data_IF_688299394457
#
_entry.id   IF_688299394457
#
_cell.length_a   1.000
_cell.length_b   1.000
_cell.length_c   1.000
_cell.angle_alpha   90.00
_cell.angle_beta   90.00
_cell.angle_gamma   90.00
#
_symmetry.space_group_name_H-M   'P 1'
#
loop_
_entity.id
_entity.type
_entity.pdbx_description
1 polymer ?
#
# COMPACT_ATOMS: atom_id res chain seq x y z
N UNK A 1 -6.49 3.21 27.03
CA UNK A 1 -6.91 2.65 25.04
C UNK A 1 -5.76 1.65 24.76
N UNK A 2 -5.56 0.73 24.26
CA UNK A 2 -4.84 -0.10 23.89
C UNK A 2 -3.96 0.63 22.72
N UNK A 3 -2.65 0.78 22.88
CA UNK A 3 -1.19 1.35 22.24
C UNK A 3 -1.84 0.92 21.10
N UNK A 4 -1.74 0.82 19.58
CA UNK A 4 -2.34 0.91 18.45
C UNK A 4 -1.06 1.04 17.18
N UNK A 5 -0.09 0.32 17.15
CA UNK A 5 1.01 0.04 16.39
C UNK A 5 0.87 -0.06 14.89
N UNK A 6 1.34 1.64 14.28
CA UNK A 6 1.18 1.40 12.77
C UNK A 6 2.08 1.22 11.78
N UNK A 7 2.54 0.45 10.53
CA UNK A 7 3.33 0.26 9.81
C UNK A 7 2.94 0.45 8.54
N UNK A 8 3.43 1.42 7.85
CA UNK A 8 3.78 1.72 6.82
C UNK A 8 4.95 1.00 5.69
N UNK A 9 4.27 0.15 4.60
CA UNK A 9 5.07 -0.47 3.85
C UNK A 9 4.73 0.11 2.55
N UNK A 10 5.73 1.03 1.64
CA UNK A 10 5.92 1.27 0.43
C UNK A 10 7.13 0.84 -0.08
N UNK A 11 6.79 1.48 -1.33
CA UNK A 11 7.51 0.97 -2.60
C UNK A 11 7.36 0.04 -3.80
N UNK A 12 7.90 0.16 -4.76
CA UNK A 12 7.74 -0.70 -6.30
C UNK A 12 6.81 -1.73 -6.39
N UNK A 13 7.60 -2.94 -5.66
CA UNK A 13 7.36 -3.84 -6.02
C UNK A 13 7.68 -4.90 -4.53
N UNK A 14 7.65 -6.04 -4.55
CA UNK A 14 7.23 -6.59 -3.35
C UNK A 14 6.64 -6.48 -1.66
N UNK A 15 5.93 -5.05 -1.79
CA UNK A 15 5.39 -4.85 -0.27
C UNK A 15 4.24 -6.45 -0.13
N UNK A 16 3.52 -6.77 -0.79
CA UNK A 16 2.62 -7.65 -1.16
C UNK A 16 2.77 -8.90 -0.32
N UNK A 17 3.94 -9.09 -0.59
CA UNK A 17 4.73 -10.36 -0.12
C UNK A 17 5.16 -10.14 1.29
N UNK A 18 6.11 -9.15 1.30
CA UNK A 18 6.12 -8.91 3.09
C UNK A 18 4.68 -8.74 4.04
N UNK A 19 3.91 -7.96 3.31
CA UNK A 19 2.64 -7.78 4.27
C UNK A 19 1.91 -9.14 4.26
N UNK A 20 1.68 -10.45 3.40
CA UNK A 20 1.28 -11.32 3.06
C UNK A 20 2.29 -12.40 4.91
N UNK A 21 3.47 -11.78 4.59
CA UNK A 21 4.06 -12.96 5.76
C UNK A 21 3.73 -12.15 6.97
N UNK A 22 3.61 -10.51 6.93
CA UNK A 22 3.38 -10.28 8.53
C UNK A 22 2.30 -10.66 9.05
N UNK A 23 1.19 -11.25 7.85
CA UNK A 23 -0.65 -11.30 8.44
C UNK A 23 -0.27 -12.54 8.55
N UNK A 24 0.69 -13.83 7.76
CA UNK A 24 0.19 -15.30 8.27
C UNK A 24 1.04 -15.14 9.71
N UNK A 25 1.50 -14.53 10.06
CA UNK A 25 2.25 -14.86 11.11
C UNK A 25 1.45 -14.12 12.44
N UNK A 26 1.21 -12.88 11.98
CA UNK A 26 0.30 -12.03 13.36
C UNK A 26 -1.34 -12.11 13.46
N UNK A 27 -2.46 -12.79 12.27
CA UNK A 27 -2.98 -13.31 12.17
C UNK A 27 -4.32 -12.24 12.69
N UNK A 28 -4.51 -12.42 13.58
CA UNK A 28 -6.19 -11.55 14.33
C UNK A 28 -5.66 -10.50 14.93
N UNK A 29 -4.39 -10.04 14.99
CA UNK A 29 -3.98 -9.19 15.75
C UNK A 29 -3.18 -8.00 14.46
N UNK A 30 -3.51 -8.05 13.57
CA UNK A 30 -3.22 -7.09 12.19
C UNK A 30 -4.62 -6.89 11.22
N UNK A 31 -4.38 -5.76 11.15
CA UNK A 31 -5.62 -4.84 10.46
C UNK A 31 -4.47 -4.12 9.01
N UNK A 32 -5.04 -4.89 7.76
CA UNK A 32 -4.63 -4.02 6.90
C UNK A 32 -5.39 -3.41 6.07
N UNK A 33 -5.04 -1.82 5.49
CA UNK A 33 -5.66 -0.99 5.01
C UNK A 33 -4.58 -0.59 3.49
N UNK A 34 -5.38 -0.83 2.82
CA UNK A 34 -4.66 -0.74 1.40
C UNK A 34 -4.92 0.72 0.69
N UNK A 35 -3.67 1.50 0.10
CA UNK A 35 -3.77 2.75 -0.36
C UNK A 35 -4.83 2.59 -1.89
N UNK A 36 -4.88 1.83 -2.17
CA UNK A 36 -5.34 1.18 -3.79
C UNK A 36 -6.98 1.05 -3.40
N UNK A 37 -7.49 1.06 -2.11
CA UNK A 37 -9.02 1.15 -2.28
C UNK A 37 -9.56 2.84 -2.07
N UNK A 38 -8.32 3.42 -2.07
CA UNK A 38 -8.68 5.00 -2.02
C UNK A 38 -8.36 5.66 -2.99
N UNK A 39 -8.52 5.01 -4.19
CA UNK A 39 -8.58 5.87 -5.35
C UNK A 39 -9.33 6.59 -5.75
N UNK A 40 -9.70 8.24 -6.65
CA UNK A 40 -10.78 8.48 -6.23
C UNK A 40 -11.39 8.37 -7.40
N UNK A 41 -13.15 8.53 -6.94
CA UNK A 41 -14.46 8.30 -7.72
C UNK A 41 -14.35 9.13 -8.60
N UNK A 42 -15.10 8.52 -9.91
CA UNK A 42 -14.93 8.89 -11.43
C UNK A 42 -16.29 9.30 -12.32
N UNK A 43 -17.75 9.10 -11.48
CA UNK A 43 -18.74 8.02 -11.54
C UNK A 43 -19.03 9.25 -13.06
N UNK A 44 -18.70 10.73 -13.31
CA UNK A 44 -18.52 11.33 -14.20
C UNK A 44 -18.35 11.28 -15.62
N UNK A 45 -17.02 9.87 -15.67
CA UNK A 45 -16.74 10.24 -16.12
C UNK A 45 -16.55 8.79 -17.46
N UNK A 46 -16.89 8.19 -18.35
CA UNK A 46 -16.74 6.95 -19.34
C UNK A 46 -15.73 6.19 -19.00
N UNK A 47 -15.72 4.97 -19.46
CA UNK A 47 -14.52 3.27 -18.79
C UNK A 47 -13.69 4.28 -19.42
N UNK A 48 -13.94 4.49 -20.79
CA UNK A 48 -12.90 4.87 -22.05
C UNK A 48 -11.65 5.90 -21.22
N UNK A 49 -12.32 7.14 -20.66
CA UNK A 49 -11.99 8.01 -20.23
C UNK A 49 -11.05 7.72 -18.75
N UNK A 50 -11.71 6.55 -17.80
CA UNK A 50 -10.77 5.99 -16.71
C UNK A 50 -9.65 5.93 -17.46
N UNK A 51 -9.94 4.92 -18.16
CA UNK A 51 -8.64 4.12 -18.37
C UNK A 51 -7.40 5.12 -18.97
N UNK A 52 -7.21 6.16 -19.45
CA UNK A 52 -6.51 7.49 -19.83
C UNK A 52 -5.74 7.96 -18.16
N UNK A 53 -6.44 7.41 -16.99
CA UNK A 53 -6.20 8.78 -15.64
C UNK A 53 -4.57 7.84 -15.10
N UNK A 54 -4.03 8.60 -15.11
CA UNK A 54 -2.67 8.48 -14.54
C UNK A 54 -2.61 7.96 -13.04
N UNK A 55 -2.98 6.51 -12.64
CA UNK A 55 -3.35 6.01 -11.42
C UNK A 55 -1.93 5.93 -10.51
N UNK A 56 -0.85 6.21 -11.14
CA UNK A 56 1.01 6.28 -10.83
C UNK A 56 1.24 7.61 -9.73
N UNK A 57 -0.26 8.80 -9.73
CA UNK A 57 0.21 9.85 -9.22
C UNK A 57 -0.73 10.03 -7.81
N UNK A 58 0.12 11.47 -7.09
CA UNK A 58 -0.36 11.40 -5.28
C UNK A 58 -2.03 12.02 -5.98
N UNK A 59 -2.39 12.65 -7.32
CA UNK A 59 -3.70 13.86 -7.58
C UNK A 59 -4.91 12.08 -7.61
N UNK A 60 -4.09 10.86 -8.23
CA UNK A 60 -5.24 10.39 -8.10
C UNK A 60 -5.72 9.22 -7.07
N UNK A 61 -5.28 9.58 -5.69
CA UNK A 61 -5.87 9.39 -4.50
C UNK A 61 -6.71 10.28 -3.55
N UNK A 62 -7.63 9.87 -2.90
CA UNK A 62 -8.37 10.78 -1.81
C UNK A 62 -7.55 9.93 -0.41
N UNK A 63 -6.48 10.92 -0.45
CA UNK A 63 -5.39 11.05 0.92
C UNK A 63 -5.81 11.38 2.43
N UNK A 64 -6.82 12.48 2.03
CA UNK A 64 -8.05 12.80 3.12
C UNK A 64 -8.59 12.29 3.88
N UNK A 65 -9.55 11.19 2.98
CA UNK A 65 -10.37 10.07 3.85
C UNK A 65 -9.70 9.10 4.12
N UNK A 66 -8.16 8.75 3.88
CA UNK A 66 -7.53 8.10 4.21
C UNK A 66 -6.74 8.36 5.69
N UNK A 67 -6.68 9.35 5.63
CA UNK A 67 -5.89 10.02 6.95
C UNK A 67 -7.04 10.03 8.00
N UNK A 68 -8.37 10.29 7.59
CA UNK A 68 -9.73 10.16 8.16
C UNK A 68 -9.91 9.01 9.33
N UNK A 69 -9.59 7.82 8.04
CA UNK A 69 -9.83 6.26 8.45
C UNK A 69 -8.51 5.87 9.28
N UNK A 70 -7.90 6.45 9.22
CA UNK A 70 -6.46 5.92 9.96
C UNK A 70 -6.57 6.30 11.09
N UNK A 71 -6.77 7.76 11.07
CA UNK A 71 -6.58 8.42 12.55
C UNK A 71 -8.15 7.82 13.31
N UNK A 72 -9.31 7.66 12.77
CA UNK A 72 -10.56 6.30 13.50
C UNK A 72 -9.74 5.21 14.16
N UNK A 73 -9.09 4.54 13.34
CA UNK A 73 -8.37 3.28 13.36
C UNK A 73 -7.66 3.37 14.68
N UNK A 74 -6.78 4.29 14.65
CA UNK A 74 -5.90 4.90 16.00
C UNK A 74 -6.71 4.49 17.03
N UNK A 75 -7.66 5.21 17.20
CA UNK A 75 -8.80 5.27 18.21
C UNK A 75 -9.38 4.33 18.72
N UNK A 76 -9.02 3.48 18.23
CA UNK A 76 -10.15 2.04 18.36
C UNK A 76 -11.02 2.02 17.14
N UNK A 77 -11.99 2.48 16.75
CA UNK A 77 -13.06 2.84 15.94
C UNK A 77 -12.63 2.20 14.59
N UNK A 78 -14.05 1.63 14.56
CA UNK A 78 -14.08 0.80 13.57
C UNK A 78 -14.94 2.14 11.91
N UNK A 79 -14.31 1.79 10.62
CA UNK A 79 -14.17 2.08 9.03
C UNK A 79 -14.94 1.40 8.35
N UNK A 80 -15.61 2.53 7.17
CA UNK A 80 -16.51 1.89 6.48
C UNK A 80 -15.23 2.19 4.89
N UNK A 81 -14.26 1.19 4.98
CA UNK A 81 -13.51 1.17 4.04
C UNK A 81 -13.98 1.39 2.70
N UNK A 82 -13.66 1.84 1.45
CA UNK A 82 -14.10 1.85 0.50
C UNK A 82 -13.13 0.95 -0.22
N UNK A 83 -14.18 0.19 -1.38
CA UNK A 83 -14.12 -0.58 -2.34
C UNK A 83 -13.37 0.06 -3.79
N UNK A 84 -12.29 -0.39 -3.90
CA UNK A 84 -12.06 -0.26 -5.75
C UNK A 84 -12.35 -1.33 -6.49
N UNK A 85 -13.05 -1.11 -7.68
CA UNK A 85 -13.15 -2.56 -8.89
C UNK A 85 -12.13 -2.03 -9.84
N UNK A 86 -10.92 -2.17 -9.89
CA UNK A 86 -10.23 -2.62 -11.30
C UNK A 86 -10.66 -2.67 -12.79
N UNK A 87 -12.32 -3.54 -12.62
CA UNK A 87 -12.38 -4.07 -14.04
C UNK A 87 -13.27 -2.55 -14.61
N UNK A 88 -13.36 -2.06 -13.98
CA UNK A 88 -14.49 -0.75 -14.02
C UNK A 88 -13.69 0.15 -13.84
N UNK A 89 -12.56 0.39 -13.70
CA UNK A 89 -11.35 1.78 -13.17
C UNK A 89 -12.19 2.66 -12.13
N UNK A 90 -12.93 2.17 -11.33
CA UNK A 90 -13.79 3.15 -10.30
C UNK A 90 -14.01 2.18 -9.17
N UNK A 91 -14.15 3.65 -7.78
CA UNK A 91 -15.00 3.31 -6.94
C UNK A 91 -15.77 2.79 -6.80
N UNK A 92 -16.18 1.25 -6.00
CA UNK A 92 -17.91 0.90 -6.13
C UNK A 92 -18.98 1.53 -4.75
N UNK A 93 -20.03 1.09 -4.88
CA UNK A 93 -20.79 1.61 -3.66
C UNK A 93 -20.75 0.86 -2.69
N UNK A 94 -19.77 -0.34 -2.34
CA UNK A 94 -19.70 -0.83 -1.39
C UNK A 94 -18.97 -0.47 -0.86
N UNK A 95 -18.78 -0.61 0.38
CA UNK A 95 -18.15 -0.55 1.32
C UNK A 95 -17.32 -1.79 2.11
N UNK A 96 -16.04 -2.45 3.07
CA UNK A 96 -15.59 -3.30 3.56
C UNK A 96 -15.57 -2.66 5.37
N UNK A 97 -16.29 -3.15 6.03
CA UNK A 97 -16.25 -2.90 7.56
C UNK A 97 -14.94 -3.64 8.20
N UNK A 98 -13.91 -2.36 8.47
CA UNK A 98 -12.73 -2.69 8.99
C UNK A 98 -12.42 -2.14 10.60
N UNK A 99 -12.20 -3.60 10.95
CA UNK A 99 -12.12 -3.55 13.04
C UNK A 99 -10.77 -3.32 13.11
N UNK A 100 -9.76 -1.88 14.31
CA UNK A 100 -8.96 -1.84 14.45
C UNK A 100 -8.49 -3.28 15.01
N UNK A 101 -7.22 -3.75 14.45
CA UNK A 101 -6.38 -4.22 15.47
C UNK A 101 -5.45 -3.62 16.11
N UNK A 102 -4.46 -4.69 17.68
CA UNK A 102 -3.53 -3.86 17.59
C UNK A 102 -2.27 -3.08 17.24
N UNK A 103 -2.29 -3.69 15.69
CA UNK A 103 -0.89 -3.61 14.45
C UNK A 103 -1.67 -3.05 13.59
N UNK A 104 -1.84 -2.01 12.73
CA UNK A 104 -2.52 -1.48 11.40
C UNK A 104 -0.96 -1.58 10.48
N UNK A 105 -1.47 -2.35 9.55
CA UNK A 105 -0.34 -1.98 7.97
C UNK A 105 -1.08 -1.36 7.41
N UNK A 106 -0.73 -0.32 7.00
CA UNK A 106 -0.51 0.63 5.90
C UNK A 106 -0.04 0.46 4.63
N UNK A 107 -0.21 -0.55 3.34
CA UNK A 107 0.45 -0.38 2.13
C UNK A 107 0.21 0.49 0.95
N UNK A 108 1.03 0.38 0.49
CA UNK A 108 0.76 1.15 -0.96
C UNK A 108 2.24 2.24 -1.32
N UNK A 109 2.19 2.43 -3.03
CA UNK A 109 3.26 3.11 -3.73
C UNK A 109 3.44 4.30 -3.20
N UNK A 110 2.49 5.34 -3.00
CA UNK A 110 2.67 6.88 -2.59
C UNK A 110 2.18 6.95 -1.63
N UNK A 111 1.99 6.32 -0.53
CA UNK A 111 1.82 6.60 0.84
C UNK A 111 2.79 7.15 1.88
N UNK A 112 3.83 7.37 1.45
CA UNK A 112 5.05 8.04 2.14
C UNK A 112 4.95 9.61 1.05
N UNK A 113 4.59 9.68 -0.05
CA UNK A 113 4.77 11.19 -0.61
C UNK A 113 3.61 11.88 0.16
N UNK A 114 2.34 11.15 0.85
CA UNK A 114 1.71 12.17 1.53
C UNK A 114 1.92 12.62 2.88
N UNK A 115 2.19 13.82 3.71
CA UNK A 115 2.90 13.92 5.19
C UNK A 115 1.81 13.97 5.85
N UNK A 116 0.71 13.58 6.25
CA UNK A 116 -0.38 13.44 7.24
C UNK A 116 -0.76 12.04 6.87
N UNK A 117 -0.35 11.35 6.15
CA UNK A 117 -0.37 9.87 6.19
C UNK A 117 1.02 9.18 6.74
N UNK A 118 2.45 10.21 6.73
CA UNK A 118 3.45 9.53 6.95
C UNK A 118 3.30 9.75 8.78
N UNK A 119 3.00 11.14 8.69
CA UNK A 119 2.91 11.37 10.75
C UNK A 119 2.21 10.37 11.46
N UNK A 120 1.02 9.51 11.00
CA UNK A 120 0.16 8.59 11.52
C UNK A 120 0.73 7.35 11.74
N UNK A 121 1.97 6.94 10.92
CA UNK A 121 2.89 5.62 10.83
C UNK A 121 4.41 5.91 12.00
N UNK A 122 3.90 4.70 12.81
CA UNK A 122 5.05 4.66 13.74
C UNK A 122 6.46 4.22 13.28
N UNK A 123 6.03 3.32 12.59
CA UNK A 123 7.34 2.68 11.49
C UNK A 123 6.89 2.73 9.78
N UNK A 124 7.64 3.15 9.16
CA UNK A 124 8.06 3.37 7.87
C UNK A 124 9.11 2.35 7.04
N UNK A 125 8.62 1.62 6.35
CA UNK A 125 9.03 0.57 5.54
C UNK A 125 9.41 0.73 3.78
N UNK A 126 10.42 0.81 3.48
CA UNK A 126 10.20 1.09 1.98
C UNK A 126 10.78 -0.26 1.38
N UNK A 127 10.26 -1.07 0.75
CA UNK A 127 10.49 -2.15 -0.17
C UNK A 127 10.91 -1.33 -1.79
N UNK A 128 12.45 -1.89 -1.53
CA UNK A 128 13.69 -1.65 -2.58
C UNK A 128 13.72 -2.75 -3.69
N UNK A 129 13.59 -2.61 -4.88
CA UNK A 129 13.58 -3.77 -5.68
C UNK A 129 14.02 -2.79 -6.98
N UNK A 130 15.03 -3.47 -7.86
CA UNK A 130 15.50 -2.69 -9.15
C UNK A 130 14.72 -2.81 -10.11
N UNK A 131 14.39 -1.84 -10.80
CA UNK A 131 14.19 -1.56 -11.86
C UNK A 131 13.70 -2.30 -12.94
N UNK A 132 14.58 -3.42 -13.28
CA UNK A 132 14.40 -4.44 -14.05
C UNK A 132 13.29 -5.36 -13.47
N UNK A 133 13.80 -5.82 -12.11
CA UNK A 133 12.88 -6.87 -11.57
C UNK A 133 11.43 -6.49 -11.33
N UNK A 134 11.62 -4.94 -11.35
CA UNK A 134 10.07 -4.45 -11.04
C UNK A 134 9.31 -4.52 -12.46
N UNK A 135 9.89 -4.47 -13.34
CA UNK A 135 9.54 -4.29 -14.75
C UNK A 135 9.17 -5.78 -15.16
N UNK A 136 10.01 -6.54 -15.09
CA UNK A 136 9.45 -8.42 -15.23
C UNK A 136 8.66 -8.61 -14.23
N UNK A 137 8.35 -8.40 -12.87
CA UNK A 137 7.19 -8.91 -11.80
C UNK A 137 6.02 -7.99 -12.46
N UNK A 138 5.77 -7.07 -13.15
CA UNK A 138 4.85 -6.18 -13.54
C UNK A 138 5.00 -6.86 -14.62
N UNK A 139 5.57 -7.27 -15.73
CA UNK A 139 5.09 -7.97 -17.07
C UNK A 139 4.48 -9.33 -16.76
N UNK A 140 5.24 -10.22 -15.57
CA UNK A 140 4.57 -11.33 -15.83
C UNK A 140 2.73 -11.60 -15.12
N UNK A 141 2.84 -10.62 -13.93
CA UNK A 141 1.56 -10.14 -13.84
C UNK A 141 0.19 -9.53 -14.23
N UNK A 142 0.73 -8.92 -15.13
CA UNK A 142 -0.23 -8.25 -16.15
C UNK A 142 -0.99 -8.60 -17.48
N UNK A 143 0.29 -9.63 -17.94
CA UNK A 143 0.05 -10.38 -18.98
C UNK A 143 -0.50 -11.92 -18.53
N UNK A 144 -0.13 -12.49 -17.11
CA UNK A 144 -0.74 -13.65 -17.01
C UNK A 144 -1.95 -13.62 -16.41
N UNK A 145 -2.32 -12.37 -15.38
CA UNK A 145 -3.25 -12.50 -14.40
C UNK A 145 -4.31 -11.70 -14.81
N UNK A 146 -3.93 -10.57 -15.56
CA UNK A 146 -4.75 -9.25 -16.04
C UNK A 146 -4.95 -9.20 -17.44
N UNK A 147 -4.50 -10.64 -18.39
CA UNK A 147 -4.86 -10.55 -19.86
C UNK A 147 -3.90 -9.14 -20.82
N UNK A 148 -3.80 -8.62 -20.35
CA UNK A 148 -3.00 -7.42 -20.98
C UNK A 148 -2.09 -7.64 -22.22
N UNK A 149 -1.75 -7.35 -23.18
CA UNK A 149 -0.52 -7.24 -24.15
C UNK A 149 0.93 -6.99 -23.53
N UNK A 150 2.35 -7.70 -24.07
CA UNK A 150 2.69 -6.95 -23.29
C UNK A 150 3.36 -5.93 -24.11
N UNK A 151 2.89 -5.59 -25.01
CA UNK A 151 3.26 -4.20 -25.80
C UNK A 151 2.62 -2.90 -25.30
N UNK A 152 0.92 -3.30 -24.77
CA UNK A 152 0.51 -2.51 -23.61
C UNK A 152 1.17 -1.69 -22.40
N UNK A 153 1.63 -3.05 -21.63
CA UNK A 153 2.42 -3.14 -20.58
C UNK A 153 3.71 -2.45 -20.36
N UNK A 154 4.33 -2.34 -21.45
CA UNK A 154 5.91 -2.10 -21.78
C UNK A 154 5.78 -0.04 -22.40
N UNK A 155 4.03 -0.23 -23.08
CA UNK A 155 3.49 1.16 -23.33
C UNK A 155 3.26 2.15 -21.93
N UNK A 156 2.79 1.38 -20.80
CA UNK A 156 2.42 2.13 -19.77
C UNK A 156 3.25 2.50 -19.00
N UNK A 157 4.44 1.32 -18.76
CA UNK A 157 5.57 1.32 -18.20
C UNK A 157 6.50 2.79 -18.43
N UNK A 158 6.84 3.07 -19.55
CA UNK A 158 7.28 3.66 -20.13
C UNK A 158 6.67 5.96 -20.18
N UNK A 159 5.62 5.17 -20.55
CA UNK A 159 4.60 6.39 -20.40
C UNK A 159 4.31 7.38 -18.75
N UNK A 160 4.00 6.25 -18.30
CA UNK A 160 3.14 6.80 -16.39
C UNK A 160 4.09 5.70 -15.73
N UNK A 161 4.31 4.60 -15.26
CA UNK A 161 4.67 3.88 -14.68
C UNK A 161 6.18 4.18 -13.96
N UNK A 162 7.26 4.18 -14.83
CA UNK A 162 8.85 4.22 -14.83
C UNK A 162 8.82 5.95 -14.26
N UNK A 163 7.95 7.43 -15.36
CA UNK A 163 8.41 8.51 -14.83
C UNK A 163 8.03 8.80 -12.94
N UNK A 164 6.73 8.70 -13.17
CA UNK A 164 6.06 8.22 -11.64
C UNK A 164 6.39 7.76 -10.43
N UNK A 165 7.09 6.76 -10.94
CA UNK A 165 8.01 6.07 -10.05
C UNK A 165 9.43 6.97 -9.31
N UNK A 166 10.01 7.70 -10.89
CA UNK A 166 11.26 8.33 -10.45
C UNK A 166 10.75 9.74 -9.88
N UNK A 167 9.49 10.39 -9.91
CA UNK A 167 9.16 11.53 -9.29
C UNK A 167 8.47 11.35 -8.27
N UNK A 168 7.99 10.32 -7.45
CA UNK A 168 6.58 10.16 -6.27
C UNK A 168 7.61 9.36 -5.56
N UNK A 169 7.49 7.92 -6.05
CA UNK A 169 8.07 6.60 -4.89
C UNK A 169 9.05 7.19 -4.74
N UNK A 170 10.82 6.90 -5.67
CA UNK A 170 11.60 7.01 -5.44
C UNK A 170 11.84 7.84 -4.33
N UNK A 171 11.94 9.19 -4.37
CA UNK A 171 12.46 10.35 -3.24
C UNK A 171 11.75 9.94 -2.32
N UNK A 172 10.68 9.13 -2.33
CA UNK A 172 9.42 8.86 -0.69
C UNK A 172 10.34 7.97 0.19
N UNK A 173 11.37 7.48 -0.54
CA UNK A 173 12.34 6.31 0.21
C UNK A 173 12.92 7.01 1.53
N UNK A 174 13.37 8.39 1.34
CA UNK A 174 14.34 9.41 2.46
C UNK A 174 13.20 9.23 4.14
N UNK A 175 11.93 9.16 3.76
CA UNK A 175 10.80 9.07 4.96
C UNK A 175 11.12 8.01 5.44
N UNK A 176 11.47 6.59 4.96
CA UNK A 176 11.54 5.35 5.52
C UNK A 176 12.49 5.33 6.39
N UNK A 177 12.05 4.90 8.23
CA UNK A 177 12.55 4.33 8.71
C UNK A 177 13.43 3.13 8.55
N UNK A 178 13.17 2.01 7.49
CA UNK A 178 13.93 0.84 7.01
C UNK A 178 13.29 0.72 5.79
N UNK A 179 14.76 0.67 5.00
CA UNK A 179 14.49 -0.02 3.72
C UNK A 179 15.11 -1.67 3.42
N UNK A 180 14.46 -2.21 2.80
CA UNK A 180 14.01 -3.82 2.91
C UNK A 180 14.59 -4.09 1.30
N UNK A 181 15.78 -4.29 0.96
CA UNK A 181 15.62 -5.03 -0.35
C UNK A 181 14.87 -6.38 -0.19
N UNK A 182 14.55 -6.58 -1.83
CA UNK A 182 13.82 -7.83 -2.02
C UNK A 182 12.37 -8.35 -1.37
N UNK A 183 12.08 -7.74 -0.13
CA UNK A 183 10.40 -7.23 0.19
C UNK A 183 10.77 -8.65 1.36
N UNK A 184 9.67 -9.02 0.90
CA UNK A 184 9.34 -10.21 1.75
C UNK A 184 9.86 -11.09 1.61
N UNK A 185 11.30 -11.87 0.44
CA UNK A 185 12.13 -12.76 0.52
C UNK A 185 13.31 -12.11 1.25
N UNK A 186 13.41 -10.85 2.35
CA UNK A 186 14.90 -10.88 2.78
C UNK A 186 14.06 -11.69 4.15
N UNK A 187 14.39 -12.26 4.51
CA UNK A 187 14.06 -13.02 6.09
C UNK A 187 14.80 -12.42 7.08
N UNK A 188 15.88 -11.88 6.78
CA UNK A 188 16.78 -11.09 8.42
C UNK A 188 15.71 -10.34 8.54
N UNK A 189 15.62 -9.44 7.10
CA UNK A 189 14.65 -8.22 7.12
C UNK A 189 13.03 -8.70 8.19
N UNK A 190 12.49 -9.51 7.50
CA UNK A 190 11.49 -9.82 8.02
C UNK A 190 11.26 -10.41 9.46
N UNK A 191 12.45 -10.60 10.24
CA UNK A 191 12.38 -11.23 11.58
C UNK A 191 12.62 -10.35 12.16
N UNK A 192 13.49 -9.19 11.66
CA UNK A 192 13.60 -7.95 12.67
C UNK A 192 12.38 -7.10 12.71
N UNK A 193 11.51 -7.24 11.82
CA UNK A 193 10.16 -6.59 11.94
C UNK A 193 9.56 -6.91 12.65
N UNK A 194 9.14 -8.50 12.21
CA UNK A 194 8.41 -9.78 13.31
C UNK A 194 8.85 -9.61 14.80
N UNK A 195 10.23 -9.41 15.65
CA UNK A 195 10.85 -9.00 16.35
C UNK A 195 10.00 -7.33 17.23
N UNK A 196 10.39 -6.71 16.30
CA UNK A 196 9.70 -5.49 16.88
C UNK A 196 8.07 -5.25 17.19
N UNK A 197 7.33 -6.58 16.48
CA UNK A 197 5.92 -6.44 16.43
C UNK A 197 5.58 -7.29 18.02
N UNK A 198 6.32 -8.12 17.76
CA UNK A 198 5.97 -9.44 18.99
C UNK A 198 6.52 -8.28 20.21
N UNK A 199 7.39 -7.65 20.56
CA UNK A 199 7.42 -6.34 21.58
C UNK A 199 6.69 -5.13 21.71
N UNK A 200 6.27 -5.17 20.61
CA UNK A 200 4.66 -4.30 21.13
C UNK A 200 3.37 -4.64 21.24
N UNK A 201 2.98 -6.24 21.01
CA UNK A 201 2.20 -6.89 21.64
C UNK A 201 2.51 -7.27 22.97
N UNK A 202 3.48 -7.45 23.12
CA UNK A 202 3.99 -8.33 25.01
C UNK A 202 3.50 -7.42 25.52
N UNK A 203 4.14 -5.93 25.40
CA UNK A 203 4.32 -4.64 26.55
C UNK A 203 2.56 -4.12 27.19
N UNK A 204 1.93 -4.74 26.33
CA UNK A 204 0.47 -4.73 26.53
C UNK A 204 -0.44 -5.65 28.06
N UNK A 205 0.46 -6.54 27.93
CA UNK A 205 -0.10 -7.65 28.56
C UNK A 205 0.16 -7.61 30.54
N UNK A 206 0.52 -6.25 30.48
CA UNK A 206 0.89 -5.84 32.19
C UNK A 206 0.13 -4.56 32.23
#
# INVERSE_FOLDING_TARGET
MEDILVLGIAGGSGKTTLMKNLVQIFGENVTVLSHDNYYKRHDEMTYEERCLINYDEPAAFENDLMVEHLRLLKTGQSIQCPVYDYTVHNRSNETTLVVPKRVIIVEGILIFADEQLRELMDIRIFVDTDADIRLCRRIKRDVNKRGRTLESVLMQYQQTVKPMHEKYVEPSKRFANLVVPEGGKNFVALDMIVDRIRRHLSQSEI
#
